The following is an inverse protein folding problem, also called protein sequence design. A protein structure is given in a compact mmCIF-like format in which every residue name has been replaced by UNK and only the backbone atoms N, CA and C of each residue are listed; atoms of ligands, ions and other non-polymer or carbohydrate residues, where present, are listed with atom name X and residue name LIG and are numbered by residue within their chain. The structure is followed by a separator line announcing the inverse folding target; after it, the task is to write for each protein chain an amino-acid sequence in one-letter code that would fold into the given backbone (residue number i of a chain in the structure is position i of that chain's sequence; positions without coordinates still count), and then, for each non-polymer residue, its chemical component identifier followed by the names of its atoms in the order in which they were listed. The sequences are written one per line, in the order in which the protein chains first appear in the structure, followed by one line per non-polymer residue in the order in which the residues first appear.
data_IF_128082410712
#
_entry.id   IF_128082410712
#
_cell.length_a   1.000
_cell.length_b   1.000
_cell.length_c   1.000
_cell.angle_alpha   90.00
_cell.angle_beta   90.00
_cell.angle_gamma   90.00
#
_symmetry.space_group_name_H-M   'P 1'
#
loop_
_entity.id
_entity.type
_entity.pdbx_description
1 polymer ?
#
# COMPACT_ATOMS: atom_id res chain seq x y z
N UNK A 1 -7.31 2.26 -6.32
CA UNK A 1 -7.11 2.04 -7.84
C UNK A 1 -5.57 2.35 -7.83
N UNK A 2 -4.80 1.35 -8.95
CA UNK A 2 -4.10 2.02 -9.75
C UNK A 2 -3.89 2.11 -11.44
N UNK A 3 -3.72 3.33 -11.71
CA UNK A 3 -3.87 2.97 -13.28
C UNK A 3 -2.72 3.29 -14.07
N UNK A 4 -3.08 2.94 -15.37
CA UNK A 4 -1.92 3.55 -16.35
C UNK A 4 -0.60 2.70 -16.19
N UNK A 5 -0.60 1.48 -15.74
CA UNK A 5 0.43 0.21 -15.82
C UNK A 5 0.78 -0.11 -17.35
N UNK A 6 1.73 -0.06 -17.31
CA UNK A 6 2.18 0.23 -19.07
C UNK A 6 3.36 -1.20 -19.10
N UNK A 7 3.88 -1.97 -17.77
CA UNK A 7 4.25 -2.93 -18.00
C UNK A 7 4.18 -3.94 -16.46
N UNK A 8 4.14 -5.54 -17.01
CA UNK A 8 4.27 -6.30 -15.71
C UNK A 8 5.62 -6.89 -16.05
N UNK A 9 6.42 -6.74 -14.46
CA UNK A 9 7.06 -7.84 -14.20
C UNK A 9 7.19 -8.94 -13.55
N UNK A 10 6.91 -9.98 -13.92
CA UNK A 10 6.00 -11.68 -13.81
C UNK A 10 7.42 -12.28 -13.42
N UNK A 11 7.55 -12.46 -11.70
CA UNK A 11 8.95 -13.45 -11.35
C UNK A 11 7.83 -14.75 -11.22
N UNK A 12 8.01 -16.03 -12.57
CA UNK A 12 7.05 -16.93 -11.81
C UNK A 12 7.62 -18.07 -10.88
N UNK A 13 6.92 -18.22 -9.83
CA UNK A 13 6.94 -18.74 -8.72
C UNK A 13 7.73 -20.12 -9.03
N UNK A 14 7.18 -20.54 -10.11
CA UNK A 14 7.43 -22.49 -9.82
C UNK A 14 9.16 -22.58 -10.60
N UNK A 15 9.06 -21.47 -11.82
CA UNK A 15 10.76 -21.73 -11.97
C UNK A 15 11.76 -20.93 -11.18
N UNK A 16 11.40 -20.13 -10.63
CA UNK A 16 12.17 -19.33 -9.87
C UNK A 16 12.33 -20.33 -8.73
N UNK A 17 11.81 -21.15 -7.97
CA UNK A 17 11.55 -22.14 -7.11
C UNK A 17 12.31 -23.54 -7.66
N UNK A 18 12.71 -23.89 -9.11
CA UNK A 18 13.54 -24.61 -9.13
C UNK A 18 15.39 -23.88 -9.83
N UNK A 19 15.47 -22.86 -9.63
CA UNK A 19 16.85 -22.56 -10.30
C UNK A 19 17.93 -22.89 -9.06
N UNK A 20 18.73 -23.91 -9.60
CA UNK A 20 19.79 -24.69 -9.17
C UNK A 20 20.83 -23.98 -7.94
N UNK A 21 20.52 -22.85 -7.80
CA UNK A 21 21.65 -22.39 -6.61
C UNK A 21 21.44 -20.92 -6.15
N UNK A 22 22.05 -20.41 -5.29
CA UNK A 22 21.65 -18.61 -4.91
C UNK A 22 22.41 -18.10 -5.37
N UNK A 23 23.47 -18.29 -6.41
CA UNK A 23 24.33 -17.33 -7.27
C UNK A 23 22.51 -16.62 -8.58
N UNK A 24 22.42 -18.28 -9.13
CA UNK A 24 21.01 -17.76 -9.95
C UNK A 24 19.86 -16.65 -9.06
N UNK A 25 19.69 -17.11 -7.80
CA UNK A 25 18.46 -16.15 -6.93
C UNK A 25 19.19 -15.09 -6.88
N UNK A 26 20.20 -14.51 -6.34
CA UNK A 26 20.22 -13.40 -6.35
C UNK A 26 20.04 -12.86 -7.68
N UNK A 27 21.27 -13.04 -8.56
CA UNK A 27 20.80 -12.55 -10.21
C UNK A 27 19.54 -12.42 -10.52
N UNK A 28 18.47 -12.71 -10.28
CA UNK A 28 16.88 -12.14 -10.28
C UNK A 28 16.43 -11.07 -9.47
N UNK A 29 17.13 -10.94 -8.12
CA UNK A 29 16.99 -9.25 -7.41
C UNK A 29 17.83 -8.95 -7.94
N UNK A 30 19.01 -9.00 -8.55
CA UNK A 30 19.81 -7.82 -9.67
C UNK A 30 18.86 -6.96 -10.85
N UNK A 31 18.35 -8.12 -11.47
CA UNK A 31 17.65 -8.23 -12.81
C UNK A 31 16.42 -7.58 -12.34
N UNK A 32 15.59 -7.58 -10.99
CA UNK A 32 14.57 -6.70 -10.64
C UNK A 32 14.91 -5.53 -10.48
N UNK A 33 15.97 -5.10 -9.64
CA UNK A 33 16.68 -3.91 -9.60
C UNK A 33 17.12 -2.90 -10.79
N UNK A 34 17.75 -3.41 -11.66
CA UNK A 34 17.77 -2.83 -13.31
C UNK A 34 16.84 -2.92 -13.64
N UNK A 35 15.12 -3.70 -13.89
CA UNK A 35 13.99 -2.99 -14.08
C UNK A 35 13.26 -2.19 -13.81
N UNK A 36 13.47 -1.86 -11.91
CA UNK A 36 12.95 -0.90 -11.17
C UNK A 36 13.81 0.64 -11.34
N UNK A 37 15.12 0.50 -12.43
CA UNK A 37 15.82 1.91 -12.94
C UNK A 37 15.34 1.73 -13.98
N UNK A 38 15.11 1.01 -14.92
CA UNK A 38 14.77 1.50 -16.52
C UNK A 38 13.31 1.71 -17.00
N UNK A 39 12.38 1.18 -15.85
CA UNK A 39 11.60 0.89 -16.68
C UNK A 39 10.30 2.42 -16.03
N UNK A 40 9.01 2.99 -16.86
CA UNK A 40 8.92 3.86 -16.20
C UNK A 40 8.03 4.28 -14.75
N UNK A 41 8.74 4.95 -14.24
CA UNK A 41 8.26 5.15 -12.86
C UNK A 41 6.56 4.91 -12.52
N UNK A 42 6.55 4.09 -11.88
CA UNK A 42 4.86 4.00 -11.20
C UNK A 42 3.87 3.62 -12.49
N UNK A 43 4.69 3.03 -13.42
CA UNK A 43 3.90 2.60 -14.89
C UNK A 43 3.98 0.92 -14.88
N UNK A 44 4.73 0.17 -13.68
CA UNK A 44 4.43 -1.04 -13.82
C UNK A 44 4.40 -1.57 -12.32
N UNK A 45 4.33 -2.96 -12.35
CA UNK A 45 4.15 -3.86 -11.14
C UNK A 45 4.61 -4.41 -11.09
N UNK A 46 5.32 -5.04 -10.19
CA UNK A 46 6.24 -6.15 -9.71
C UNK A 46 5.91 -6.92 -8.85
N UNK A 47 5.98 -8.32 -9.28
CA UNK A 47 4.43 -9.31 -9.20
C UNK A 47 5.93 -10.68 -8.89
N UNK A 48 5.77 -11.62 -8.25
CA UNK A 48 6.47 -12.61 -7.91
C UNK A 48 6.69 -13.41 -6.36
N UNK A 49 7.52 -14.32 -6.47
CA UNK A 49 7.05 -15.29 -4.96
C UNK A 49 7.03 -14.90 -3.75
N UNK A 50 6.36 -14.95 -2.96
CA UNK A 50 6.14 -14.73 -1.60
C UNK A 50 7.13 -13.65 -0.64
N UNK A 51 8.05 -13.85 0.00
CA UNK A 51 8.47 -12.86 0.91
C UNK A 51 9.45 -12.34 -0.07
N UNK A 52 9.13 -10.83 -0.27
CA UNK A 52 10.00 -9.72 -1.35
C UNK A 52 10.76 -8.79 0.08
N UNK A 53 12.23 -8.85 -0.06
CA UNK A 53 13.36 -8.37 1.10
C UNK A 53 13.85 -9.37 1.97
N UNK A 54 13.61 -10.59 2.15
CA UNK A 54 13.84 -12.25 2.78
C UNK A 54 15.28 -11.92 2.95
N UNK A 55 15.92 -11.92 3.84
CA UNK A 55 17.38 -12.03 3.86
C UNK A 55 18.18 -13.02 4.07
N UNK A 56 17.05 -14.17 5.04
CA UNK A 56 17.78 -15.34 5.06
C UNK A 56 17.39 -16.82 4.02
N UNK A 57 16.12 -16.68 3.87
CA UNK A 57 15.09 -18.12 2.96
C UNK A 57 14.65 -17.47 1.76
N UNK A 58 15.94 -16.93 0.77
CA UNK A 58 16.07 -16.45 -0.58
C UNK A 58 14.95 -17.76 -1.72
N UNK A 59 14.74 -18.81 -0.88
CA UNK A 59 14.04 -19.59 -1.44
C UNK A 59 12.37 -19.48 -1.70
N UNK A 60 12.05 -18.47 -0.16
CA UNK A 60 10.91 -18.21 -0.68
C UNK A 60 10.35 -16.64 -0.72
N UNK A 61 11.17 -15.79 -1.54
CA UNK A 61 10.97 -15.13 -2.17
C UNK A 61 12.39 -13.84 -2.52
N UNK A 62 11.64 -13.06 -3.72
CA UNK A 62 13.35 -12.31 -4.27
C UNK A 62 13.61 -11.47 -3.24
N UNK A 63 15.49 -11.50 -3.20
CA UNK A 63 15.77 -11.03 -2.42
C UNK A 63 16.41 -9.75 -2.93
N UNK A 64 15.94 -8.49 -2.53
CA UNK A 64 15.74 -7.13 -2.95
C UNK A 64 16.14 -6.44 -1.61
N UNK A 65 16.12 -5.16 -2.11
CA UNK A 65 15.92 -3.83 -0.78
C UNK A 65 14.75 -3.03 -1.54
N UNK A 66 14.54 -1.95 -0.51
CA UNK A 66 13.47 -0.94 -0.51
C UNK A 66 13.61 -0.21 -2.06
N UNK A 67 15.22 0.00 -2.30
CA UNK A 67 15.83 0.64 -3.29
C UNK A 67 15.58 0.15 -4.71
N UNK A 68 15.49 -1.06 -4.75
CA UNK A 68 15.69 -1.89 -6.01
C UNK A 68 13.96 -1.92 -6.24
N UNK A 69 13.10 -1.94 -5.17
CA UNK A 69 11.73 -1.73 -5.78
C UNK A 69 10.31 -0.33 -5.61
N UNK A 70 11.77 0.53 -5.59
CA UNK A 70 10.91 1.82 -5.01
C UNK A 70 10.46 2.58 -6.22
N UNK A 71 10.18 2.57 -7.56
CA UNK A 71 10.05 3.15 -8.55
C UNK A 71 8.31 2.62 -8.99
N UNK A 72 8.31 1.41 -8.78
CA UNK A 72 7.19 0.18 -8.63
C UNK A 72 5.84 0.94 -8.33
N UNK A 73 4.91 1.09 -8.88
CA UNK A 73 3.26 1.28 -8.78
C UNK A 73 2.59 0.36 -7.69
N UNK A 74 2.84 -0.97 -8.17
CA UNK A 74 2.31 -2.18 -7.46
C UNK A 74 3.07 -3.25 -7.34
N UNK A 75 3.55 -3.91 -5.73
CA UNK A 75 4.23 -5.00 -5.37
C UNK A 75 2.76 -5.95 -5.17
N UNK A 76 3.21 -7.18 -5.58
CA UNK A 76 2.24 -8.64 -5.42
C UNK A 76 2.92 -9.42 -5.11
N UNK A 77 2.57 -10.16 -3.89
CA UNK A 77 3.32 -11.12 -3.64
C UNK A 77 2.56 -12.35 -3.50
N UNK A 78 3.08 -13.49 -4.34
CA UNK A 78 2.22 -14.74 -4.98
C UNK A 78 2.48 -16.02 -4.26
N UNK A 79 1.49 -16.65 -3.48
CA UNK A 79 1.73 -17.40 -2.56
C UNK A 79 1.13 -18.79 -3.60
N UNK A 80 2.21 -19.65 -4.00
CA UNK A 80 1.42 -20.65 -4.80
C UNK A 80 1.21 -21.82 -3.68
N UNK A 81 0.79 -23.11 -3.85
CA UNK A 81 0.79 -24.19 -2.82
C UNK A 81 1.99 -25.19 -3.74
N UNK A 82 2.20 -25.45 -2.55
CA UNK A 82 3.46 -26.85 -3.22
C UNK A 82 2.93 -28.22 -2.03
N UNK A 83 2.50 -29.08 -3.02
CA UNK A 83 1.82 -30.03 -2.18
C UNK A 83 1.12 -29.68 -0.90
N UNK A 84 0.62 -30.02 0.25
CA UNK A 84 0.19 -29.15 1.30
C UNK A 84 0.24 -28.17 2.42
N UNK A 85 1.38 -27.46 1.45
CA UNK A 85 2.26 -26.45 2.08
C UNK A 85 1.62 -24.70 1.30
N UNK A 86 1.45 -24.23 1.79
CA UNK A 86 1.12 -22.68 1.10
C UNK A 86 2.25 -21.69 1.93
N UNK A 87 3.48 -21.24 1.07
CA UNK A 87 4.14 -20.38 1.53
C UNK A 87 3.71 -18.83 2.39
N UNK A 88 4.20 -18.58 3.51
CA UNK A 88 3.17 -17.72 3.78
C UNK A 88 3.91 -16.00 2.96
N UNK A 89 2.85 -15.47 2.54
CA UNK A 89 3.57 -13.89 1.97
C UNK A 89 4.09 -13.16 3.35
N UNK A 90 5.03 -12.07 2.75
CA UNK A 90 5.51 -11.12 3.92
C UNK A 90 4.29 -10.18 4.38
N UNK A 91 2.91 -10.25 3.54
CA UNK A 91 1.99 -8.63 3.63
C UNK A 91 2.68 -7.52 3.68
N UNK A 92 4.05 -7.39 2.82
CA UNK A 92 4.93 -6.06 2.76
C UNK A 92 5.88 -6.14 4.14
N UNK A 93 5.44 -6.57 5.28
CA UNK A 93 5.82 -6.37 6.30
C UNK A 93 7.65 -6.04 6.53
N UNK A 94 8.09 -6.03 5.53
CA UNK A 94 9.62 -6.01 5.21
C UNK A 94 10.02 -4.69 4.70
N UNK A 95 8.92 -4.03 4.28
CA UNK A 95 9.21 -2.92 3.78
C UNK A 95 7.53 -1.64 3.96
N UNK A 96 7.04 -2.51 4.99
CA UNK A 96 5.98 -1.41 4.77
C UNK A 96 5.45 -0.29 5.24
N UNK A 97 6.10 0.35 5.88
CA UNK A 97 6.84 1.80 6.21
C UNK A 97 6.85 2.48 4.84
N UNK A 98 7.63 1.81 4.34
CA UNK A 98 9.03 2.27 3.08
C UNK A 98 7.40 2.17 1.61
N UNK A 99 6.58 1.53 2.00
CA UNK A 99 5.79 1.06 0.74
C UNK A 99 4.62 2.02 0.41
N UNK A 100 4.15 2.42 1.80
CA UNK A 100 2.93 3.31 2.26
C UNK A 100 3.29 5.03 2.22
N UNK A 101 4.70 5.03 2.66
CA UNK A 101 5.45 6.87 2.13
C UNK A 101 5.84 6.82 0.74
N UNK A 102 5.88 5.56 -0.32
CA UNK A 102 5.93 6.04 -1.77
C UNK A 102 4.64 5.50 -2.21
N UNK A 103 3.77 5.73 -1.79
CA UNK A 103 2.32 5.24 -2.24
C UNK A 103 2.46 3.83 -3.34
N UNK A 104 3.25 3.11 -3.34
CA UNK A 104 3.56 1.46 -3.74
C UNK A 104 1.93 1.05 -3.04
N UNK A 105 1.09 0.30 -3.89
CA UNK A 105 0.04 -0.73 -3.64
C UNK A 105 0.73 -2.07 -3.71
N UNK A 106 0.24 -2.28 -2.27
CA UNK A 106 0.45 -3.80 -2.52
C UNK A 106 -0.62 -5.35 -2.12
N UNK A 107 -0.16 -6.00 -2.67
CA UNK A 107 -1.71 -6.99 -2.82
C UNK A 107 -0.62 -8.70 -2.31
N UNK A 108 -1.19 -9.00 -1.44
CA UNK A 108 -1.10 -10.63 -1.18
C UNK A 108 -1.86 -11.62 -2.44
N UNK A 109 -1.43 -12.22 -3.10
CA UNK A 109 -2.00 -13.08 -4.35
C UNK A 109 -2.26 -14.55 -3.96
N UNK A 110 -2.84 -15.46 -4.06
CA UNK A 110 -2.97 -16.77 -3.80
C UNK A 110 -4.02 -17.36 -4.92
N UNK A 111 -2.80 -17.89 -5.88
CA UNK A 111 -3.46 -18.10 -7.13
C UNK A 111 -4.46 -19.78 -7.13
N UNK A 112 -3.81 -20.27 -6.24
CA UNK A 112 -4.29 -21.86 -6.44
C UNK A 112 -6.20 -21.59 -5.32
N UNK A 113 -6.38 -20.67 -4.76
CA UNK A 113 -7.66 -20.89 -4.05
C UNK A 113 -8.43 -20.37 -5.46
N UNK A 114 -9.63 -21.89 -5.43
CA UNK A 114 -10.85 -21.20 -6.26
C UNK A 114 -11.28 -20.44 -6.67
N UNK A 115 -11.44 -19.52 -5.91
CA UNK A 115 -12.10 -17.91 -6.19
C UNK A 115 -11.28 -17.30 -6.74
N UNK A 116 -10.10 -17.17 -6.98
CA UNK A 116 -8.97 -16.20 -7.64
C UNK A 116 -9.14 -16.76 -9.36
N UNK A 117 -9.50 -15.63 -9.93
CA UNK A 117 -9.59 -16.10 -11.64
C UNK A 117 -7.88 -15.18 -12.08
N UNK A 118 -6.77 -16.36 -12.28
CA UNK A 118 -5.47 -15.98 -12.50
C UNK A 118 -5.24 -16.07 -13.89
N UNK A 119 -5.01 -15.22 -14.81
CA UNK A 119 -4.94 -15.24 -15.84
C UNK A 119 -3.37 -15.63 -15.63
N UNK A 120 -2.82 -17.22 -16.12
CA UNK A 120 -1.83 -17.55 -16.31
C UNK A 120 -1.35 -17.82 -17.32
N UNK A 121 -2.15 -18.10 -18.80
CA UNK A 121 -2.04 -17.73 -19.94
C UNK A 121 -1.47 -16.69 -20.28
N UNK A 122 -2.16 -15.74 -20.03
CA UNK A 122 -1.95 -14.54 -20.28
C UNK A 122 -0.63 -13.84 -20.06
N UNK A 123 -0.15 -14.35 -19.04
CA UNK A 123 1.53 -13.59 -18.04
C UNK A 123 2.16 -14.79 -19.02
N UNK A 124 1.81 -16.06 -19.44
CA UNK A 124 3.53 -16.86 -19.70
C UNK A 124 3.03 -16.81 -21.41
N UNK A 125 2.12 -16.93 -22.28
CA UNK A 125 2.00 -16.33 -23.19
C UNK A 125 2.01 -15.30 -24.12
N UNK A 126 2.64 -14.48 -23.11
CA UNK A 126 2.88 -12.87 -24.07
C UNK A 126 4.14 -12.91 -23.97
N UNK A 127 4.78 -12.31 -24.79
CA UNK A 127 5.75 -12.16 -25.31
C UNK A 127 6.21 -11.21 -24.27
N UNK A 128 7.82 -11.83 -24.10
CA UNK A 128 8.48 -11.08 -22.89
C UNK A 128 9.77 -10.20 -23.65
N UNK A 129 9.61 -9.10 -23.49
CA UNK A 129 11.05 -8.03 -23.60
C UNK A 129 12.11 -8.12 -22.61
N UNK A 130 12.30 -8.90 -21.24
CA UNK A 130 13.38 -9.29 -20.70
C UNK A 130 14.25 -9.07 -21.39
N UNK A 131 14.85 -10.25 -22.68
CA UNK A 131 16.11 -10.09 -23.43
C UNK A 131 16.49 -8.38 -24.70
N UNK A 132 15.66 -8.18 -24.70
CA UNK A 132 15.73 -7.00 -25.47
C UNK A 132 15.81 -5.38 -24.61
N UNK A 133 15.58 -5.57 -23.14
CA UNK A 133 15.72 -4.48 -22.64
C UNK A 133 16.74 -5.29 -21.56
N UNK A 134 17.14 -6.39 -21.15
CA UNK A 134 18.52 -6.41 -20.50
C UNK A 134 19.31 -7.98 -20.91
N UNK A 135 20.08 -7.72 -22.03
CA UNK A 135 20.54 -8.51 -22.68
C UNK A 135 21.39 -9.73 -21.60
N UNK A 136 21.59 -8.99 -21.07
CA UNK A 136 23.03 -9.59 -20.02
C UNK A 136 22.03 -10.65 -18.74
N UNK A 137 21.01 -10.39 -18.90
CA UNK A 137 20.40 -11.59 -18.01
C UNK A 137 19.18 -12.33 -18.67
N UNK A 138 19.34 -12.24 -20.32
CA UNK A 138 18.69 -13.36 -21.05
C UNK A 138 18.18 -14.72 -20.95
N UNK A 139 19.36 -15.48 -20.15
CA UNK A 139 19.37 -16.46 -19.33
C UNK A 139 18.19 -16.61 -18.24
N UNK A 140 17.38 -15.60 -17.75
CA UNK A 140 16.74 -15.46 -16.92
C UNK A 140 14.94 -15.34 -17.56
N UNK A 141 14.98 -15.19 -19.15
CA UNK A 141 13.56 -14.94 -19.73
C UNK A 141 12.57 -16.32 -19.31
N UNK A 142 12.80 -17.44 -18.33
CA UNK A 142 12.07 -18.41 -18.79
C UNK A 142 11.54 -18.55 -16.85
N UNK A 143 12.41 -17.51 -16.12
CA UNK A 143 11.90 -17.25 -14.78
C UNK A 143 11.56 -15.88 -14.87
N UNK A 144 12.06 -14.66 -15.45
CA UNK A 144 11.43 -13.68 -15.11
C UNK A 144 10.98 -12.94 -16.68
N UNK A 145 9.85 -12.67 -16.47
CA UNK A 145 8.80 -12.12 -17.57
C UNK A 145 8.66 -10.87 -17.64
N UNK A 146 8.69 -9.33 -18.47
CA UNK A 146 8.49 -8.45 -18.26
C UNK A 146 7.48 -8.10 -19.75
N UNK A 147 6.04 -7.44 -19.52
CA UNK A 147 5.54 -7.69 -20.66
C UNK A 147 5.14 -6.42 -20.51
N UNK A 148 5.16 -5.95 -21.65
CA UNK A 148 4.86 -4.64 -22.71
C UNK A 148 3.15 -4.57 -22.59
N UNK A 149 2.12 -4.12 -21.82
CA UNK A 149 0.96 -4.31 -21.95
C UNK A 149 0.52 -3.69 -23.14
N UNK A 150 0.80 -1.89 -23.27
CA UNK A 150 0.17 -1.50 -24.70
C UNK A 150 0.82 -2.31 -25.60
N UNK A 151 1.62 -2.99 -26.24
CA UNK A 151 1.94 -3.52 -27.19
C UNK A 151 1.69 -4.79 -27.78
N UNK A 152 1.14 -5.93 -26.37
CA UNK A 152 0.10 -7.10 -26.97
C UNK A 152 -1.23 -6.53 -26.66
N UNK A 153 -1.61 -5.53 -26.65
CA UNK A 153 -3.07 -5.19 -25.82
C UNK A 153 -3.69 -4.17 -27.34
N UNK A 154 -3.06 -3.74 -28.30
CA UNK A 154 -2.88 -2.56 -28.98
C UNK A 154 -3.26 -1.27 -28.64
N UNK A 155 -2.53 -0.85 -27.72
CA UNK A 155 -2.90 0.69 -26.88
C UNK A 155 -3.60 0.26 -25.60
N UNK A 156 -3.94 -0.98 -25.33
CA UNK A 156 -4.52 -0.84 -23.45
C UNK A 156 -3.35 -0.74 -22.41
N UNK A 157 -4.08 -0.16 -21.24
CA UNK A 157 -2.98 0.06 -20.30
C UNK A 157 -3.74 -0.75 -18.99
N UNK A 158 -3.29 -1.50 -18.40
CA UNK A 158 -3.99 -2.43 -17.30
C UNK A 158 -3.76 -0.95 -16.20
N UNK A 159 -5.35 -1.47 -15.88
CA UNK A 159 -5.32 -0.68 -14.21
C UNK A 159 -6.23 -1.86 -13.35
N UNK A 160 -5.80 -1.85 -11.87
CA UNK A 160 -5.69 -2.60 -10.69
C UNK A 160 -6.82 -1.75 -10.20
N UNK A 161 -8.10 -1.96 -9.58
CA UNK A 161 -9.15 -1.81 -8.80
C UNK A 161 -8.86 -2.78 -7.62
N UNK A 162 -9.00 -1.82 -6.21
CA UNK A 162 -8.79 -2.28 -5.25
C UNK A 162 -9.35 -2.06 -3.94
N UNK A 163 -10.40 -2.83 -2.86
CA UNK A 163 -11.08 -2.50 -2.06
C UNK A 163 -11.09 -3.42 -0.94
N UNK A 164 -10.47 -2.33 0.06
CA UNK A 164 -9.83 -3.26 1.43
C UNK A 164 -10.89 -3.64 2.25
N UNK A 165 -12.08 -2.88 2.13
CA UNK A 165 -13.39 -3.21 3.00
C UNK A 165 -14.06 -4.40 2.37
N UNK A 166 -13.53 -4.79 1.30
CA UNK A 166 -14.30 -6.05 1.16
C UNK A 166 -13.17 -7.27 0.52
N UNK A 167 -11.64 -6.62 0.89
CA UNK A 167 -11.14 -7.64 0.69
C UNK A 167 -11.11 -8.21 -0.88
N UNK A 168 -11.36 -7.12 -1.55
CA UNK A 168 -11.22 -7.62 -3.55
C UNK A 168 -10.51 -6.66 -3.98
N UNK A 169 -9.49 -7.14 -5.31
CA UNK A 169 -8.62 -6.65 -6.31
C UNK A 169 -9.26 -7.13 -7.56
N UNK A 170 -9.31 -6.58 -8.70
CA UNK A 170 -9.79 -6.72 -10.23
C UNK A 170 -8.79 -6.26 -11.16
N UNK A 171 -7.96 -6.50 -11.87
CA UNK A 171 -7.12 -6.34 -13.00
C UNK A 171 -7.77 -6.05 -14.23
N UNK A 172 -8.06 -5.07 -15.01
CA UNK A 172 -8.86 -4.99 -16.17
C UNK A 172 -7.56 -4.15 -17.09
N UNK A 173 -8.37 -4.35 -18.66
CA UNK A 173 -7.43 -3.27 -19.56
C UNK A 173 -8.37 -2.83 -19.92
N UNK A 174 -7.91 -1.81 -19.86
CA UNK A 174 -8.67 0.03 -20.51
C UNK A 174 -7.72 0.66 -21.24
N UNK A 175 -8.43 1.50 -22.10
CA UNK A 175 -7.85 2.47 -22.80
C UNK A 175 -6.81 3.24 -21.64
N UNK A 176 -5.98 3.71 -21.97
CA UNK A 176 -5.03 4.42 -21.35
C UNK A 176 -5.36 5.69 -21.55
N UNK A 177 -5.83 5.93 -19.98
CA UNK A 177 -6.61 7.45 -20.04
C UNK A 177 -5.78 8.53 -19.97
N UNK A 178 -6.05 9.20 -21.07
CA UNK A 178 -5.21 10.59 -21.09
C UNK A 178 -5.28 11.43 -20.04
N UNK A 179 -4.41 11.23 -19.29
CA UNK A 179 -4.56 12.03 -17.78
C UNK A 179 -3.46 11.44 -17.37
N UNK A 180 -2.52 11.93 -17.76
CA UNK A 180 -0.45 11.43 -17.57
C UNK A 180 0.03 12.82 -18.33
N UNK A 181 -0.50 14.11 -18.18
CA UNK A 181 0.34 15.10 -18.19
C UNK A 181 -0.47 16.52 -16.96
N UNK A 182 0.35 16.29 -15.88
CA UNK A 182 0.48 17.48 -15.05
C UNK A 182 1.39 18.37 -15.14
N UNK A 183 0.70 19.14 -16.56
CA UNK A 183 1.43 20.60 -17.11
C UNK A 183 0.72 21.81 -16.53
N UNK A 184 0.47 22.98 -16.21
CA UNK A 184 -1.08 23.53 -16.23
C UNK A 184 -0.86 24.74 -17.22
N UNK A 185 -2.10 24.24 -17.66
CA UNK A 185 -2.53 24.75 -18.64
C UNK A 185 -3.73 26.19 -18.24
N UNK A 186 -2.99 27.11 -17.68
CA UNK A 186 -3.67 28.36 -17.69
C UNK A 186 -5.32 28.21 -18.60
N UNK A 187 -6.15 28.18 -18.12
CA UNK A 187 -7.47 28.88 -17.75
C UNK A 187 -8.49 28.27 -17.35
N UNK A 188 -8.80 29.01 -16.07
CA UNK A 188 -9.84 28.26 -15.10
C UNK A 188 -9.85 27.06 -14.06
N UNK A 189 -8.12 26.65 -13.63
CA UNK A 189 -8.06 25.77 -12.68
C UNK A 189 -7.36 26.16 -11.22
N UNK A 190 -7.86 27.36 -10.85
CA UNK A 190 -7.35 27.28 -9.90
C UNK A 190 -8.38 27.13 -8.40
N UNK A 191 -9.70 27.12 -8.75
CA UNK A 191 -10.53 26.41 -7.79
C UNK A 191 -10.34 25.04 -7.38
N UNK A 192 -10.32 23.92 -8.58
CA UNK A 192 -10.59 22.00 -7.87
C UNK A 192 -9.04 21.74 -7.71
N UNK A 193 -7.87 22.52 -7.86
CA UNK A 193 -6.32 21.45 -7.44
C UNK A 193 -6.14 22.23 -6.22
N UNK A 194 -6.69 22.91 -5.50
CA UNK A 194 -6.27 23.17 -4.25
C UNK A 194 -7.63 22.22 -3.32
N UNK A 195 -8.31 21.12 -3.98
CA UNK A 195 -9.43 20.54 -3.37
C UNK A 195 -8.77 19.04 -3.24
N UNK A 196 -7.97 18.85 -4.29
CA UNK A 196 -6.96 17.75 -4.32
C UNK A 196 -5.86 17.38 -3.17
N UNK A 197 -5.24 17.91 -2.71
CA UNK A 197 -4.27 18.22 -2.00
C UNK A 197 -5.36 18.53 -0.40
N UNK A 198 -6.27 19.40 -0.57
CA UNK A 198 -7.52 19.29 0.84
C UNK A 198 -8.03 18.41 1.46
N UNK A 199 -7.76 17.42 0.48
CA UNK A 199 -8.53 16.06 0.85
C UNK A 199 -7.72 14.77 1.55
N UNK A 200 -6.84 14.95 1.69
CA UNK A 200 -6.11 14.00 2.23
C UNK A 200 -5.57 14.31 4.14
N UNK A 201 -6.16 15.59 4.07
CA UNK A 201 -5.74 15.57 5.59
C UNK A 201 -7.19 15.08 6.65
N UNK A 202 -7.93 15.08 6.08
CA UNK A 202 -9.52 14.63 6.63
C UNK A 202 -9.06 13.17 6.88
N UNK A 203 -8.80 12.10 5.85
CA UNK A 203 -8.89 10.78 5.95
C UNK A 203 -7.53 10.52 6.81
N UNK A 204 -6.30 11.32 6.24
CA UNK A 204 -5.63 10.78 7.51
C UNK A 204 -6.00 10.49 9.44
N UNK A 205 -6.79 11.74 9.34
CA UNK A 205 -6.92 12.32 10.51
C UNK A 205 -8.30 11.43 11.07
N UNK A 206 -8.67 10.72 10.15
CA UNK A 206 -10.00 9.57 10.34
C UNK A 206 -9.48 8.30 10.56
N UNK A 207 -8.39 8.08 9.70
CA UNK A 207 -7.57 6.67 10.17
C UNK A 207 -6.47 6.78 11.62
N UNK A 208 -6.32 7.89 11.49
CA UNK A 208 -5.26 7.72 13.10
C UNK A 208 -6.68 7.65 14.28
N UNK A 209 -7.41 7.99 14.35
CA UNK A 209 -8.56 8.21 15.40
C UNK A 209 -9.04 6.89 15.34
N UNK A 210 -9.15 6.10 14.48
CA UNK A 210 -9.60 4.40 14.00
C UNK A 210 -8.46 3.44 14.98
N UNK A 211 -7.38 3.91 14.46
CA UNK A 211 -6.07 3.68 15.42
C UNK A 211 -5.77 3.38 16.84
N UNK A 212 -6.19 4.95 17.29
CA UNK A 212 -6.65 5.49 18.90
C UNK A 212 -7.98 4.16 18.86
N UNK A 213 -9.13 4.14 18.53
CA UNK A 213 -9.86 3.41 18.82
C UNK A 213 -10.07 1.70 19.15
N UNK A 214 -8.78 1.18 17.91
CA UNK A 214 -8.73 0.47 17.85
C UNK A 214 -7.74 -0.41 18.89
N UNK A 215 -6.78 0.77 19.37
CA UNK A 215 -5.76 0.19 20.74
C UNK A 215 -6.35 0.54 22.25
N UNK A 216 -7.59 1.25 21.88
CA UNK A 216 -8.25 1.76 23.12
C UNK A 216 -8.66 -0.06 23.76
N UNK A 217 -8.15 0.01 24.99
CA UNK A 217 -8.92 -0.93 26.22
C UNK A 217 -10.21 -0.33 26.74
N UNK A 218 -11.14 -0.67 26.36
CA UNK A 218 -12.55 -0.10 27.18
C UNK A 218 -12.59 -0.32 28.44
N UNK A 219 -12.96 -1.91 28.70
CA UNK A 219 -13.02 -2.71 29.80
C UNK A 219 -12.00 -1.68 31.17
N UNK A 220 -10.50 -1.91 30.57
CA UNK A 220 -9.40 -1.20 31.52
C UNK A 220 -9.29 0.59 31.76
N UNK A 221 -10.44 1.08 30.53
CA UNK A 221 -9.94 2.61 30.92
C UNK A 221 -11.83 2.95 30.99
N UNK A 222 -12.93 2.24 31.14
CA UNK A 222 -14.25 2.13 31.53
C UNK A 222 -14.46 3.34 30.68
N UNK A 223 -14.66 2.99 29.80
CA UNK A 223 -15.03 3.35 27.84
C UNK A 223 -16.06 3.00 27.44
N UNK A 224 -17.58 3.13 27.49
CA UNK A 224 -18.73 3.03 27.02
C UNK A 224 -18.51 3.09 25.55
N UNK A 225 -17.89 4.07 24.73
CA UNK A 225 -17.84 4.52 23.24
C UNK A 225 -17.07 5.54 22.93
N UNK A 226 -16.93 5.65 21.87
CA UNK A 226 -15.42 6.54 21.21
C UNK A 226 -15.77 7.08 19.57
N UNK A 227 -16.01 8.10 19.49
CA UNK A 227 -16.84 8.90 18.57
C UNK A 227 -15.75 10.17 18.10
N UNK A 228 -15.79 9.92 16.68
CA UNK A 228 -15.18 11.21 16.02
C UNK A 228 -15.97 12.74 15.57
N UNK A 229 -15.98 13.54 15.60
CA UNK A 229 -16.67 15.01 15.60
C UNK A 229 -15.70 15.99 14.99
N UNK A 230 -16.50 16.92 14.43
CA UNK A 230 -16.28 17.81 14.12
C UNK A 230 -15.43 18.20 12.42
N UNK A 231 -14.20 18.90 11.69
CA UNK A 231 -13.64 18.93 10.61
C UNK A 231 -13.45 17.42 10.46
N UNK A 232 -13.10 16.32 11.18
CA UNK A 232 -12.37 15.21 10.62
C UNK A 232 -13.64 14.60 9.81
N UNK A 233 -14.90 14.50 11.03
CA UNK A 233 -16.23 13.82 10.52
C UNK A 233 -16.88 14.42 9.46
N UNK A 234 -16.96 15.34 9.38
CA UNK A 234 -16.74 16.06 8.04
C UNK A 234 -16.33 17.04 6.97
N UNK A 235 -15.26 15.56 7.06
CA UNK A 235 -14.18 15.83 5.51
C UNK A 235 -13.71 17.75 4.73
N UNK A 236 -13.76 18.12 6.32
CA UNK A 236 -13.39 19.42 6.17
C UNK A 236 -12.34 19.82 6.81
N UNK A 237 -11.62 19.29 7.22
CA UNK A 237 -9.83 19.00 8.18
C UNK A 237 -8.84 19.43 7.04
N UNK A 238 -8.22 20.68 8.00
CA UNK A 238 -6.94 21.14 7.03
C UNK A 238 -5.52 20.52 7.91
N UNK A 239 -4.92 20.94 7.38
CA UNK A 239 -3.04 20.66 7.92
C UNK A 239 -2.82 21.23 9.27
N UNK A 240 -3.60 22.45 9.76
CA UNK A 240 -3.89 22.72 11.10
C UNK A 240 -4.81 22.17 11.93
N UNK A 241 -5.80 21.34 11.57
CA UNK A 241 -6.89 20.55 12.10
C UNK A 241 -6.58 20.17 13.78
N UNK A 242 -7.36 19.81 14.24
CA UNK A 242 -7.26 18.82 15.38
C UNK A 242 -8.27 17.64 14.88
N UNK A 243 -7.95 16.61 15.78
CA UNK A 243 -8.94 15.54 15.97
C UNK A 243 -9.92 15.44 17.51
N UNK A 244 -10.98 16.17 16.61
CA UNK A 244 -11.75 15.91 17.64
C UNK A 244 -12.55 15.00 18.60
N UNK A 245 -12.44 14.41 19.64
CA UNK A 245 -12.60 12.99 19.79
C UNK A 245 -13.64 13.11 21.13
N UNK A 246 -15.21 12.40 20.89
CA UNK A 246 -15.83 12.59 22.18
C UNK A 246 -15.97 10.87 22.82
N UNK A 247 -15.21 10.78 23.87
CA UNK A 247 -15.70 9.76 24.81
C UNK A 247 -16.80 9.41 25.88
N UNK A 248 -17.69 8.63 25.28
CA UNK A 248 -18.98 7.99 26.40
C UNK A 248 -17.39 7.19 28.01
N UNK A 249 -18.00 8.08 28.69
CA UNK A 249 -17.46 7.71 29.80
C UNK A 249 -18.11 7.10 31.14
N UNK A 250 -17.69 5.85 31.55
CA UNK A 250 -18.60 5.17 32.87
C UNK A 250 -17.45 4.22 33.77
N UNK A 251 -16.34 5.15 33.64
CA UNK A 251 -15.45 4.68 34.70
C UNK A 251 -14.91 5.43 35.83
N UNK A 252 -14.20 4.98 36.72
CA UNK A 252 -13.60 5.61 37.93
C UNK A 252 -12.83 6.74 37.70
N UNK A 253 -12.29 7.67 38.34
CA UNK A 253 -11.75 8.91 38.76
C UNK A 253 -10.55 8.42 38.39
N UNK A 254 -9.54 7.20 38.49
CA UNK A 254 -8.98 6.61 38.24
C UNK A 254 -8.51 6.11 37.06
N UNK A 255 -9.57 5.53 36.58
CA UNK A 255 -9.52 5.29 35.07
C UNK A 255 -9.55 6.34 34.31
N UNK A 256 -9.98 7.42 34.59
CA UNK A 256 -9.94 8.59 33.62
C UNK A 256 -8.70 9.22 33.82
N UNK A 257 -7.81 9.51 34.90
CA UNK A 257 -6.41 9.77 34.76
C UNK A 257 -5.30 8.78 33.45
N UNK A 258 -5.69 7.67 33.90
CA UNK A 258 -5.04 6.70 33.36
C UNK A 258 -5.13 7.12 31.65
N UNK A 259 -6.52 7.01 31.35
CA UNK A 259 -6.63 7.31 30.08
C UNK A 259 -6.67 9.06 29.49
N UNK A 260 -6.62 9.46 29.93
CA UNK A 260 -6.06 11.09 29.61
C UNK A 260 -4.68 10.97 29.54
N UNK A 261 -4.12 10.58 30.35
CA UNK A 261 -2.30 10.77 30.13
C UNK A 261 -1.82 9.35 28.72
N UNK A 262 -2.67 8.22 28.39
CA UNK A 262 -2.31 7.38 27.64
C UNK A 262 -3.17 8.12 26.03
N UNK A 263 -4.19 8.94 26.22
CA UNK A 263 -4.08 9.63 25.50
C UNK A 263 -3.55 11.33 25.04
N UNK A 264 -3.16 11.80 25.73
CA UNK A 264 -1.53 12.74 25.58
C UNK A 264 -0.56 11.64 25.09
N UNK A 265 -0.23 10.77 25.20
CA UNK A 265 0.78 9.99 25.06
C UNK A 265 0.61 9.95 23.21
N UNK A 266 -1.21 9.78 22.84
CA UNK A 266 -0.65 9.88 21.24
C UNK A 266 -1.38 10.91 21.11
N UNK A 267 -1.98 12.11 21.24
CA UNK A 267 -2.16 13.35 21.01
C UNK A 267 -0.52 14.04 20.57
N UNK A 268 0.73 13.98 21.36
CA UNK A 268 1.41 14.08 21.17
C UNK A 268 2.62 13.29 19.92
N UNK A 269 2.28 12.16 19.74
CA UNK A 269 2.94 11.17 18.97
C UNK A 269 2.29 11.53 17.52
N UNK A 270 1.08 12.18 17.46
CA UNK A 270 0.36 12.27 16.13
C UNK A 270 0.77 13.59 15.49
N UNK A 271 0.84 14.18 16.61
CA UNK A 271 1.27 16.02 16.31
C UNK A 271 2.47 16.07 15.27
N UNK A 272 3.39 14.83 15.98
CA UNK A 272 5.49 14.61 15.38
C UNK A 272 4.71 13.69 14.17
N UNK A 273 3.78 12.82 13.87
CA UNK A 273 3.65 12.26 12.57
C UNK A 273 3.13 13.63 11.73
N UNK A 274 2.18 14.74 12.22
CA UNK A 274 1.63 15.78 11.12
C UNK A 274 2.58 16.56 10.98
N UNK A 275 2.90 17.14 12.02
CA UNK A 275 4.73 17.49 11.16
C UNK A 275 5.57 16.85 10.52
N UNK A 276 6.04 15.82 10.08
CA UNK A 276 6.44 15.61 9.77
C UNK A 276 6.02 15.18 7.96
N UNK A 277 4.44 14.73 8.14
CA UNK A 277 3.56 15.24 6.98
C UNK A 277 3.55 16.44 6.31
N UNK A 278 3.27 17.98 7.11
CA UNK A 278 2.74 18.73 6.63
C UNK A 278 3.76 19.98 6.94
N UNK A 279 4.77 19.57 7.79
CA UNK A 279 5.37 20.91 8.28
C UNK A 279 4.87 21.57 9.65
N UNK A 280 4.04 21.35 10.03
CA UNK A 280 3.01 22.03 11.22
C UNK A 280 2.65 21.22 12.46
N UNK A 281 3.14 22.14 13.22
CA UNK A 281 3.37 21.40 14.90
C UNK A 281 2.13 22.45 15.37
N UNK A 282 0.91 21.68 16.29
CA UNK A 282 -0.10 22.35 17.23
C UNK A 282 0.52 21.89 18.56
N UNK A 283 1.41 20.84 18.98
CA UNK A 283 1.59 21.07 20.50
C UNK A 283 0.74 19.60 20.82
N UNK A 284 0.01 19.01 20.30
CA UNK A 284 -1.10 17.88 20.16
C UNK A 284 -2.07 17.91 19.45
N UNK A 285 -2.34 16.63 18.82
CA UNK A 285 -3.46 16.50 17.83
C UNK A 285 -5.01 15.94 18.21
N UNK A 286 -5.10 15.60 19.48
CA UNK A 286 -6.09 15.03 19.88
C UNK A 286 -6.97 16.01 21.10
N UNK A 287 -7.97 16.52 20.58
CA UNK A 287 -9.07 17.36 21.55
C UNK A 287 -10.18 16.42 21.84
N UNK A 288 -9.67 15.97 23.29
CA UNK A 288 -10.89 15.08 23.80
C UNK A 288 -12.08 15.57 24.91
N UNK A 289 -13.49 15.33 24.22
CA UNK A 289 -14.58 15.76 25.19
C UNK A 289 -14.48 14.27 25.75
N UNK A 290 -15.34 14.62 27.17
CA UNK A 290 -15.82 13.42 28.19
C UNK A 290 -17.09 13.61 27.93
N UNK A 291 -17.76 12.71 27.88
CA UNK A 291 -19.60 12.81 28.26
C UNK A 291 -19.78 11.36 28.77
N UNK A 292 -21.14 12.14 29.60
CA UNK A 292 -21.57 10.28 30.81
C UNK A 292 -23.18 10.60 30.38
N UNK A 293 -23.57 9.19 31.05
CA UNK A 293 -25.19 8.64 30.66
C UNK A 293 -26.11 9.55 30.62
N UNK A 294 -25.53 10.85 31.50
CA UNK A 294 -26.64 12.22 31.83
C UNK A 294 -26.50 13.37 31.61
N UNK A 295 -25.45 13.26 29.99
CA UNK A 295 -25.14 14.14 29.25
C UNK A 295 -25.92 13.57 27.75
N UNK A 296 -25.88 12.65 27.76
CA UNK A 296 -26.63 11.94 26.25
C UNK A 296 -28.37 11.89 26.47
N UNK A 297 -29.20 12.19 27.62
CA UNK A 297 -30.43 12.10 27.37
C UNK A 297 -30.81 13.18 27.05
#
# INVERSE_FOLDING_TARGET
TVSNISHLVYVDPQSYSALPDRDALLKVGDAVSKLNQILPKRKFVLMGPGRWGSRGDIKLGVSVTYSDINNTAMLIEIARQKGNYTPDVSFGTHFFQDLVESAIRYLPLYPDDPEIVFNEEFLLGSKNILPDLLPDYADLAETIRVIDIPQITDGLSLEVLMNADIDEAAAILTTASAAGEHHPTTVSRESKAQENKRNDHWRWRLRMAECVAAHLDPERFGVKGFYVHGSTKNATAGEDSDINILIHFDGTPKQREHLQNWLEGWSLSLDEANYLRTGHRSGGLLDVQFVTDADIR
#
